data_IF_816678657164
#
_entry.id   IF_816678657164
#
_cell.length_a   1.000
_cell.length_b   1.000
_cell.length_c   1.000
_cell.angle_alpha   90.00
_cell.angle_beta   90.00
_cell.angle_gamma   90.00
#
_symmetry.space_group_name_H-M   'P 1'
#
loop_
_entity.id
_entity.type
_entity.pdbx_description
1 polymer ?
#
# COMPACT_ATOMS: atom_id res chain seq x y z
N UNK A 1 11.37 3.78 -27.22
CA UNK A 1 10.52 2.29 -26.59
C UNK A 1 9.09 2.32 -27.57
N UNK A 2 8.76 1.25 -27.72
CA UNK A 2 7.78 0.91 -28.54
C UNK A 2 6.20 1.13 -28.20
N UNK A 3 4.73 1.25 -28.56
CA UNK A 3 4.23 1.68 -28.45
C UNK A 3 3.13 0.24 -27.80
N UNK A 4 3.71 -1.26 -27.97
CA UNK A 4 2.84 -2.15 -27.66
C UNK A 4 3.82 -2.49 -26.45
N UNK A 5 5.33 -2.14 -26.39
CA UNK A 5 5.86 -2.64 -24.54
C UNK A 5 5.10 -1.22 -23.01
N UNK A 6 4.42 -0.45 -23.73
CA UNK A 6 3.49 0.34 -23.17
C UNK A 6 2.28 -0.54 -22.32
N UNK A 7 1.47 -1.12 -23.42
CA UNK A 7 0.55 -1.65 -23.62
C UNK A 7 0.25 -3.08 -22.11
N UNK A 8 1.45 -3.69 -22.93
CA UNK A 8 1.90 -5.15 -21.99
C UNK A 8 2.08 -4.76 -20.84
N UNK A 9 2.75 -3.49 -20.07
CA UNK A 9 3.36 -3.40 -19.42
C UNK A 9 2.14 -2.47 -18.44
N UNK A 10 1.08 -1.97 -18.60
CA UNK A 10 -0.28 -1.32 -18.23
C UNK A 10 -0.84 -2.08 -17.95
N UNK A 11 -1.20 -3.42 -18.85
CA UNK A 11 -2.35 -5.06 -18.44
C UNK A 11 -1.75 -6.01 -17.03
N UNK A 12 -0.09 -6.05 -17.18
CA UNK A 12 0.38 -6.16 -16.21
C UNK A 12 0.52 -6.07 -14.76
N UNK A 13 0.57 -4.44 -14.93
CA UNK A 13 0.33 -3.78 -13.97
C UNK A 13 -1.10 -3.56 -13.44
N UNK A 14 -2.03 -3.59 -14.58
CA UNK A 14 -3.25 -3.67 -13.99
C UNK A 14 -3.87 -5.21 -13.45
N UNK A 15 -3.05 -6.01 -13.51
CA UNK A 15 -3.79 -7.59 -12.78
C UNK A 15 -2.78 -7.70 -11.62
N UNK A 16 -1.92 -7.04 -11.51
CA UNK A 16 -1.32 -6.96 -10.27
C UNK A 16 -1.85 -5.78 -9.11
N UNK A 17 -2.38 -5.05 -9.69
CA UNK A 17 -3.34 -4.04 -9.03
C UNK A 17 -4.69 -4.48 -8.35
N UNK A 18 -5.41 -5.11 -9.56
CA UNK A 18 -6.21 -6.14 -8.96
C UNK A 18 -6.17 -7.31 -8.40
N UNK A 19 -5.34 -7.51 -8.34
CA UNK A 19 -4.98 -8.75 -7.55
C UNK A 19 -4.62 -8.44 -5.97
N UNK A 20 -4.49 -6.83 -5.29
CA UNK A 20 -4.45 -6.57 -4.04
C UNK A 20 -5.51 -6.17 -3.80
N UNK A 21 -5.75 -6.36 -2.55
CA UNK A 21 -7.39 -6.15 -1.64
C UNK A 21 -7.00 -5.15 -0.34
N UNK A 22 -7.54 -4.45 -0.16
CA UNK A 22 -7.53 -4.02 1.30
C UNK A 22 -8.75 -4.30 1.62
N UNK A 23 -8.61 -4.98 2.99
CA UNK A 23 -9.83 -6.20 3.49
C UNK A 23 -10.36 -5.43 4.49
N UNK A 24 -9.68 -4.42 4.99
CA UNK A 24 -9.81 -3.13 5.82
C UNK A 24 -9.15 -1.99 5.65
N UNK A 25 -9.76 -0.53 5.56
CA UNK A 25 -9.09 0.46 5.21
C UNK A 25 -9.12 0.98 6.56
N UNK A 26 -8.60 2.47 6.74
CA UNK A 26 -8.85 3.30 8.02
C UNK A 26 -9.39 3.98 7.59
N UNK A 27 -10.53 5.35 8.07
CA UNK A 27 -10.99 6.34 8.13
C UNK A 27 -10.37 7.50 7.74
N UNK A 28 -9.52 7.40 8.71
CA UNK A 28 -8.62 9.00 9.12
C UNK A 28 -7.70 9.42 8.15
N UNK A 29 -8.22 10.78 7.73
CA UNK A 29 -7.48 11.47 7.00
C UNK A 29 -5.97 12.01 7.23
N UNK A 30 -5.07 11.91 6.22
CA UNK A 30 -3.68 12.26 6.23
C UNK A 30 -3.43 13.83 6.56
N UNK A 31 -2.49 14.14 8.30
CA UNK A 31 -2.18 14.93 8.37
C UNK A 31 -1.97 16.09 7.00
N UNK A 32 -2.24 17.54 7.19
CA UNK A 32 -1.60 18.22 5.61
C UNK A 32 -0.31 19.07 5.94
N UNK A 33 0.36 18.63 7.49
CA UNK A 33 1.99 18.84 7.46
C UNK A 33 2.23 17.87 8.81
N UNK A 34 3.27 17.73 8.74
CA UNK A 34 4.22 16.63 9.49
C UNK A 34 4.14 15.11 9.09
N UNK A 35 4.03 14.17 10.48
CA UNK A 35 3.95 12.66 10.08
C UNK A 35 2.48 12.14 10.62
N UNK A 36 2.34 11.29 9.49
CA UNK A 36 1.06 10.56 9.47
C UNK A 36 1.38 9.22 9.79
N UNK A 37 1.13 8.11 10.28
CA UNK A 37 1.39 6.63 10.46
C UNK A 37 0.37 5.84 10.17
N UNK A 38 0.34 4.60 9.18
CA UNK A 38 -0.83 4.31 8.75
C UNK A 38 0.13 2.10 9.16
N UNK A 39 -1.18 2.15 10.17
CA UNK A 39 -0.22 0.62 10.26
C UNK A 39 -1.65 -0.05 9.66
N UNK A 40 -0.98 -1.38 9.75
CA UNK A 40 -1.23 -2.40 9.00
C UNK A 40 -0.74 -3.94 9.30
N UNK A 41 -1.78 -4.80 9.11
CA UNK A 41 -1.32 -6.02 8.35
C UNK A 41 -1.57 -6.48 7.06
N UNK A 42 -0.24 -7.30 7.02
CA UNK A 42 -0.41 -7.75 5.17
C UNK A 42 -0.17 -9.11 5.54
N UNK A 43 -1.27 -10.10 4.48
CA UNK A 43 -1.54 -11.47 4.89
C UNK A 43 -1.06 -11.57 3.21
N UNK A 44 -0.21 -12.79 2.97
CA UNK A 44 0.07 -12.78 1.48
C UNK A 44 0.01 -14.11 1.58
N UNK A 45 -0.24 -14.61 0.33
CA UNK A 45 -0.24 -16.19 -0.11
C UNK A 45 -0.11 -16.23 -1.66
N UNK A 46 -0.19 -17.91 -1.78
CA UNK A 46 -0.12 -18.19 -3.35
C UNK A 46 -1.46 -17.56 -3.94
N UNK A 47 -1.88 -18.29 -5.19
CA UNK A 47 -3.37 -17.35 -5.88
C UNK A 47 -4.30 -18.61 -5.07
N UNK A 48 -5.37 -18.64 -4.68
CA UNK A 48 -6.50 -19.57 -4.60
C UNK A 48 -6.79 -20.28 -6.12
N UNK A 49 -5.98 -20.79 -6.98
CA UNK A 49 -6.54 -21.01 -8.25
C UNK A 49 -7.35 -21.71 -8.36
N UNK A 50 -8.65 -21.51 -8.05
CA UNK A 50 -9.98 -22.73 -8.13
C UNK A 50 -9.88 -23.02 -9.75
N UNK A 51 -9.03 -24.21 -9.68
CA UNK A 51 -8.79 -24.50 -11.47
C UNK A 51 -7.49 -25.00 -11.19
N UNK A 52 -7.41 -26.27 -11.27
CA UNK A 52 -6.14 -26.99 -11.85
C UNK A 52 -4.71 -27.12 -11.01
N UNK A 53 -4.90 -28.94 -10.50
CA UNK A 53 -3.54 -29.46 -10.47
C UNK A 53 -2.31 -28.34 -9.37
N UNK A 54 -2.75 -28.61 -7.99
CA UNK A 54 -1.56 -28.82 -7.07
C UNK A 54 0.11 -28.86 -7.78
N UNK A 55 0.18 -27.55 -7.85
CA UNK A 55 1.81 -26.90 -8.09
C UNK A 55 2.14 -26.78 -6.46
N UNK A 56 3.30 -27.04 -6.01
CA UNK A 56 4.14 -27.39 -4.38
C UNK A 56 2.92 -27.13 -3.34
N UNK A 57 3.18 -27.64 -1.97
CA UNK A 57 2.86 -27.15 -0.86
C UNK A 57 2.95 -26.04 -0.21
N UNK A 58 4.31 -25.48 -1.31
CA UNK A 58 4.74 -24.23 -0.35
C UNK A 58 4.05 -22.90 -0.91
N UNK A 59 3.31 -23.00 -2.38
CA UNK A 59 2.43 -21.89 -2.70
C UNK A 59 1.15 -21.71 -1.87
N UNK A 60 0.41 -22.79 -1.33
CA UNK A 60 -0.77 -22.47 -0.31
C UNK A 60 -0.21 -21.47 1.52
N UNK A 61 1.13 -21.59 1.88
CA UNK A 61 1.35 -21.15 3.03
C UNK A 61 0.99 -19.65 3.10
N UNK A 62 -0.27 -19.45 4.28
CA UNK A 62 -0.47 -18.18 3.76
C UNK A 62 0.87 -17.44 5.04
N UNK A 63 1.21 -16.21 4.91
CA UNK A 63 1.91 -15.83 5.89
C UNK A 63 1.33 -14.18 6.11
N UNK A 64 1.44 -13.82 7.72
CA UNK A 64 0.73 -12.85 8.00
C UNK A 64 1.56 -11.85 9.04
N UNK A 65 2.01 -10.26 8.78
CA UNK A 65 3.07 -9.76 9.12
C UNK A 65 2.22 -8.26 9.00
N UNK A 66 2.56 -7.87 10.27
CA UNK A 66 2.14 -6.39 10.99
C UNK A 66 3.48 -5.72 10.17
N UNK A 67 2.71 -4.22 10.19
CA UNK A 67 4.04 -2.91 9.78
C UNK A 67 2.91 -2.04 10.10
N UNK A 68 3.88 -0.75 9.66
CA UNK A 68 3.73 0.81 9.78
C UNK A 68 4.12 1.42 8.55
N UNK A 69 3.67 2.54 8.33
CA UNK A 69 4.08 3.24 6.76
C UNK A 69 4.17 4.64 7.56
N UNK A 70 5.16 5.31 8.17
CA UNK A 70 5.23 6.39 8.13
C UNK A 70 5.18 7.21 7.13
N UNK A 71 4.01 8.53 6.85
CA UNK A 71 4.62 9.36 5.75
C UNK A 71 4.70 10.71 6.33
N UNK A 72 5.92 11.82 5.94
CA UNK A 72 6.36 12.85 6.35
C UNK A 72 6.16 13.42 5.73
N UNK A 73 5.40 14.59 5.61
CA UNK A 73 5.33 15.59 4.54
C UNK A 73 5.73 17.00 5.63
N UNK A 74 7.05 17.90 4.46
CA UNK A 74 8.10 18.62 4.70
C UNK A 74 7.36 20.10 5.24
N UNK A 75 7.56 20.63 6.28
CA UNK A 75 6.98 21.69 6.83
C UNK A 75 7.51 23.08 6.53
N UNK A 76 8.72 22.35 5.51
CA UNK A 76 8.89 24.15 5.06
C UNK A 76 8.50 24.25 3.49
N UNK A 77 8.47 24.88 3.34
CA UNK A 77 8.00 26.03 1.34
C UNK A 77 9.61 24.88 0.69
N UNK A 78 9.05 23.47 0.44
CA UNK A 78 9.65 22.70 -0.69
C UNK A 78 9.35 23.34 -1.96
N UNK A 79 10.88 23.53 -2.86
CA UNK A 79 10.03 23.55 -4.31
C UNK A 79 9.77 22.65 -4.80
N UNK A 80 8.66 23.02 -5.46
CA UNK A 80 7.97 22.18 -6.70
C UNK A 80 9.08 20.70 -7.56
N UNK A 81 10.20 20.90 -7.45
CA UNK A 81 10.75 20.18 -8.24
C UNK A 81 11.42 18.38 -7.26
N UNK A 82 10.89 18.70 -6.26
CA UNK A 82 11.83 17.73 -4.94
C UNK A 82 11.00 16.43 -5.51
N UNK A 83 11.66 15.12 -5.92
CA UNK A 83 11.11 14.00 -5.92
C UNK A 83 10.96 13.56 -4.81
N UNK A 84 9.80 12.66 -4.79
CA UNK A 84 9.14 11.87 -3.58
C UNK A 84 10.76 10.86 -2.85
N UNK A 85 10.54 10.50 -1.75
CA UNK A 85 11.09 9.35 -1.36
C UNK A 85 10.52 8.00 -0.71
N UNK A 86 11.11 6.96 -1.38
CA UNK A 86 10.31 5.89 -0.73
C UNK A 86 11.46 4.86 -0.18
N UNK A 87 11.14 4.12 1.34
CA UNK A 87 11.85 3.31 1.81
C UNK A 87 11.62 2.49 2.14
N UNK A 88 12.26 0.60 1.92
CA UNK A 88 11.39 -0.33 2.58
C UNK A 88 10.09 -1.02 2.08
N UNK A 89 9.97 -0.59 0.52
CA UNK A 89 8.39 -0.79 0.15
C UNK A 89 9.00 -2.20 -0.44
N UNK A 90 9.91 -1.99 -1.43
CA UNK A 90 9.96 -2.87 -2.69
C UNK A 90 11.53 -3.56 -2.42
N UNK A 91 11.65 -5.26 -2.75
CA UNK A 91 12.48 -5.77 -2.40
C UNK A 91 13.16 -6.52 -3.84
N UNK A 92 12.33 -5.70 -5.12
CA UNK A 92 12.95 -6.74 -6.20
C UNK A 92 12.24 -5.43 -7.39
N UNK A 93 12.86 -5.94 -8.54
CA UNK A 93 13.21 -4.84 -9.53
C UNK A 93 11.73 -5.11 -10.68
N UNK A 94 11.14 -5.54 -10.33
CA UNK A 94 9.53 -5.60 -10.88
C UNK A 94 8.56 -4.88 -9.98
N UNK A 95 8.75 -5.04 -8.78
CA UNK A 95 7.97 -4.03 -7.82
C UNK A 95 7.91 -2.44 -8.44
N UNK A 96 9.75 -1.89 -8.74
CA UNK A 96 9.93 -0.88 -8.37
C UNK A 96 9.66 -0.22 -9.88
N UNK A 97 9.42 -1.13 -11.19
CA UNK A 97 8.73 -0.92 -11.85
C UNK A 97 7.39 -0.07 -12.03
N UNK A 98 6.91 -1.03 -11.55
CA UNK A 98 4.76 -0.59 -10.97
C UNK A 98 4.84 0.53 -10.08
N UNK A 99 6.04 0.76 -9.42
CA UNK A 99 6.09 2.15 -8.63
C UNK A 99 6.73 3.58 -9.97
N UNK A 100 7.00 3.14 -10.80
CA UNK A 100 8.06 4.14 -11.58
C UNK A 100 6.76 4.42 -12.84
N UNK A 101 6.12 3.54 -12.96
CA UNK A 101 4.79 3.45 -13.89
C UNK A 101 3.41 4.64 -13.41
N UNK A 102 3.51 4.42 -12.00
CA UNK A 102 2.42 5.48 -11.38
C UNK A 102 2.88 6.73 -10.89
N UNK A 103 4.12 6.94 -11.29
CA UNK A 103 4.90 8.33 -10.48
C UNK A 103 5.12 8.76 -11.55
N UNK A 104 5.35 8.53 -12.54
CA UNK A 104 5.16 9.27 -14.06
C UNK A 104 3.97 9.93 -14.13
N UNK A 105 2.89 8.94 -13.57
CA UNK A 105 0.98 9.89 -13.74
C UNK A 105 0.39 10.73 -12.76
N UNK A 106 1.24 10.66 -11.69
CA UNK A 106 0.84 11.14 -10.68
C UNK A 106 1.35 12.38 -9.67
N UNK A 107 1.19 13.61 -9.48
CA UNK A 107 1.60 14.78 -9.29
C UNK A 107 1.25 14.97 -7.61
N UNK A 108 0.30 13.53 -6.95
CA UNK A 108 -0.23 13.95 -5.80
C UNK A 108 0.79 13.63 -4.43
N UNK A 109 2.20 12.79 -5.24
CA UNK A 109 3.51 12.81 -4.24
C UNK A 109 4.60 13.23 -3.85
N UNK A 110 4.49 14.87 -4.61
CA UNK A 110 5.42 15.56 -4.55
C UNK A 110 5.69 15.85 -3.15
N UNK A 111 6.94 15.99 -3.04
CA UNK A 111 7.41 16.56 -1.99
C UNK A 111 7.08 15.28 -0.56
N UNK A 112 6.57 14.31 -1.14
CA UNK A 112 6.17 13.10 0.66
C UNK A 112 7.62 12.08 0.58
N UNK A 113 7.13 11.62 1.79
CA UNK A 113 8.59 10.82 2.03
C UNK A 113 7.70 9.72 3.30
N UNK A 114 8.02 8.32 2.28
CA UNK A 114 7.37 7.53 2.87
C UNK A 114 8.37 6.10 2.83
N UNK A 115 8.12 5.72 4.58
CA UNK A 115 9.00 4.98 4.68
C UNK A 115 8.23 3.42 5.32
N UNK A 116 8.27 2.38 5.26
CA UNK A 116 7.97 1.31 5.64
C UNK A 116 8.61 0.73 6.46
N UNK A 117 8.00 0.15 7.61
CA UNK A 117 8.35 -0.63 8.75
C UNK A 117 7.66 -1.74 8.89
N UNK A 118 8.27 -3.06 8.90
CA UNK A 118 7.74 -4.19 9.04
C UNK A 118 8.34 -4.97 9.74
N UNK A 119 7.51 -5.55 10.44
CA UNK A 119 7.17 -6.60 11.89
C UNK A 119 7.63 -8.03 11.28
N UNK A 120 8.51 -9.19 12.03
CA UNK A 120 8.57 -10.54 11.23
C UNK A 120 7.25 -10.94 10.99
N UNK A 121 7.52 -11.75 9.57
CA UNK A 121 6.48 -12.50 9.07
C UNK A 121 6.79 -14.14 9.83
N UNK A 122 4.78 -14.30 10.07
CA UNK A 122 4.37 -14.91 10.16
C UNK A 122 3.87 -16.09 9.64
N UNK A 123 4.62 -17.61 9.32
CA UNK A 123 3.57 -18.49 8.59
C UNK A 123 2.10 -19.05 9.19
N UNK A 124 0.98 -19.03 8.95
CA UNK A 124 -0.09 -19.55 9.32
C UNK A 124 -0.31 -20.46 8.90
N UNK A 125 -1.17 -21.73 8.91
CA UNK A 125 -2.01 -23.18 8.53
C UNK A 125 -2.82 -22.26 7.54
N UNK A 126 -3.82 -21.20 7.78
CA UNK A 126 -5.08 -20.82 7.34
C UNK A 126 -5.02 -20.82 6.17
N UNK A 127 -6.78 -20.58 5.60
CA UNK A 127 -6.23 -19.87 4.28
C UNK A 127 -6.48 -18.24 4.63
N UNK A 128 -5.83 -17.59 3.69
CA UNK A 128 -6.33 -16.04 3.36
C UNK A 128 -7.30 -15.60 4.06
N UNK A 129 -8.61 -15.83 3.94
CA UNK A 129 -9.57 -15.50 4.24
C UNK A 129 -9.98 -15.82 5.52
N UNK A 130 -9.55 -16.99 6.42
CA UNK A 130 -9.43 -17.53 7.53
C UNK A 130 -8.49 -16.21 8.39
N UNK A 131 -7.44 -16.06 7.89
CA UNK A 131 -6.42 -15.28 8.40
C UNK A 131 -7.44 -13.73 8.58
N UNK A 132 -7.58 -13.64 7.69
CA UNK A 132 -7.98 -12.04 7.88
C UNK A 132 -9.24 -12.10 8.44
N UNK A 133 -10.51 -12.92 8.60
CA UNK A 133 -11.42 -13.24 9.23
C UNK A 133 -11.07 -13.10 10.64
N UNK A 134 -9.79 -13.42 11.11
CA UNK A 134 -9.61 -13.74 12.51
C UNK A 134 -8.43 -12.31 12.88
N UNK A 135 -8.31 -11.63 11.93
CA UNK A 135 -7.47 -10.27 12.27
C UNK A 135 -8.80 -9.38 12.47
N UNK A 136 -10.06 -9.60 12.08
CA UNK A 136 -11.06 -8.82 12.06
C UNK A 136 -11.23 -8.84 13.22
N UNK A 137 -11.77 -10.10 13.82
CA UNK A 137 -12.03 -10.32 14.98
C UNK A 137 -11.26 -9.64 15.94
N UNK A 138 -9.99 -9.80 15.65
CA UNK A 138 -9.33 -9.21 17.07
C UNK A 138 -9.07 -7.89 17.09
N UNK A 139 -9.23 -7.11 16.03
CA UNK A 139 -9.02 -6.09 15.83
C UNK A 139 -10.53 -5.17 16.58
N UNK A 140 -11.60 -5.97 15.84
CA UNK A 140 -13.05 -5.02 16.45
C UNK A 140 -13.06 -5.87 17.96
N UNK A 141 -12.58 -6.44 18.86
CA UNK A 141 -12.49 -7.19 20.27
C UNK A 141 -11.58 -5.87 20.99
N UNK A 142 -10.61 -5.58 20.33
CA UNK A 142 -9.64 -4.42 20.75
C UNK A 142 -10.13 -2.99 20.34
N UNK A 143 -11.25 -3.11 19.59
CA UNK A 143 -11.83 -1.70 19.42
C UNK A 143 -10.45 -0.81 18.62
N UNK A 144 -9.68 -1.54 17.36
CA UNK A 144 -8.82 -0.90 16.65
C UNK A 144 -9.31 -0.34 15.79
N UNK A 145 -9.68 0.74 15.45
CA UNK A 145 -9.73 1.36 14.07
C UNK A 145 -9.17 1.84 13.35
N UNK A 146 -7.58 2.08 13.44
CA UNK A 146 -6.95 2.14 13.09
C UNK A 146 -5.61 1.96 12.15
N UNK A 147 -5.80 0.46 12.06
CA UNK A 147 -5.13 -0.38 11.46
C UNK A 147 -5.93 -1.09 10.66
N UNK A 148 -4.94 -1.13 8.79
CA UNK A 148 -5.52 -1.66 8.42
C UNK A 148 -5.43 -2.92 7.80
N UNK A 149 -6.15 -3.91 6.98
CA UNK A 149 -6.29 -5.32 6.86
C UNK A 149 -5.51 -5.42 5.08
N UNK A 150 -4.46 -5.72 4.54
CA UNK A 150 -3.91 -5.87 3.15
C UNK A 150 -4.17 -7.41 2.58
N UNK A 151 -4.42 -8.05 2.02
CA UNK A 151 -4.18 -9.06 1.18
C UNK A 151 -3.36 -9.09 -0.12
N UNK A 152 -2.52 -9.69 -0.80
CA UNK A 152 -1.83 -9.75 -2.10
C UNK A 152 -1.26 -10.82 -2.29
N UNK A 153 -1.31 -11.48 -3.68
CA UNK A 153 -0.15 -12.41 -3.77
C UNK A 153 1.39 -12.29 -3.17
N UNK A 154 2.43 -13.30 -3.39
CA UNK A 154 3.50 -13.09 -2.17
C UNK A 154 4.13 -12.21 -2.73
N UNK A 155 4.21 -12.20 -4.14
CA UNK A 155 5.37 -11.34 -4.95
C UNK A 155 4.95 -9.61 -4.93
N UNK A 156 3.53 -9.33 -4.71
CA UNK A 156 3.06 -8.32 -4.51
C UNK A 156 3.02 -7.43 -3.45
N UNK A 157 3.26 -8.06 -2.09
CA UNK A 157 3.66 -7.33 -1.04
C UNK A 157 3.89 -5.97 -0.59
N UNK A 158 5.08 -5.73 -1.21
CA UNK A 158 5.09 -4.14 -1.25
C UNK A 158 4.44 -3.39 -2.45
N UNK A 159 3.76 -3.70 -3.33
CA UNK A 159 2.96 -3.10 -4.00
C UNK A 159 1.57 -3.30 -3.17
N UNK A 160 1.09 -4.16 -2.17
CA UNK A 160 -0.09 -3.95 -1.49
C UNK A 160 0.21 -2.68 -0.75
N UNK A 161 1.34 -2.14 -0.19
CA UNK A 161 1.20 -1.28 0.93
C UNK A 161 1.50 -0.68 0.35
N UNK A 162 1.75 -0.01 -0.80
CA UNK A 162 2.18 0.83 -1.44
C UNK A 162 0.76 1.35 -2.35
N UNK A 163 -0.17 0.61 -2.52
CA UNK A 163 -1.67 0.94 -2.81
C UNK A 163 -2.24 1.15 -1.66
N UNK A 164 -2.30 1.00 -1.06
CA UNK A 164 -3.06 1.36 0.20
C UNK A 164 -2.62 2.61 0.62
N UNK A 165 -1.44 2.91 0.82
CA UNK A 165 -0.74 4.31 1.13
C UNK A 165 -1.21 5.10 -0.21
N UNK A 166 -1.21 4.94 -1.26
CA UNK A 166 -1.50 5.80 -2.51
C UNK A 166 -3.20 5.99 -2.55
N UNK A 167 -3.95 5.48 -1.68
CA UNK A 167 -5.51 5.47 -1.64
C UNK A 167 -5.43 6.19 -0.62
N UNK A 168 -4.80 6.19 0.48
CA UNK A 168 -4.76 6.96 1.45
C UNK A 168 -4.63 9.03 1.39
N UNK A 169 -3.37 8.73 0.54
CA UNK A 169 -2.68 10.42 0.48
C UNK A 169 -3.51 10.60 -0.71
N UNK A 170 -4.33 10.00 -1.91
CA UNK A 170 -5.54 10.69 -2.70
C UNK A 170 -6.71 10.76 -2.13
N UNK A 171 -6.93 10.39 -1.04
CA UNK A 171 -8.45 10.72 -0.45
C UNK A 171 -8.73 11.53 0.58
N UNK A 172 -7.10 11.55 0.89
CA UNK A 172 -6.71 13.00 1.77
C UNK A 172 -6.42 14.56 1.32
N UNK A 173 -6.28 14.28 0.02
CA UNK A 173 -5.57 15.43 -0.77
C UNK A 173 -6.88 16.56 -1.18
N UNK A 174 -7.82 16.42 -1.37
CA UNK A 174 -9.06 17.71 -1.34
C UNK A 174 -9.41 17.98 0.05
N UNK A 175 -9.35 17.24 1.36
CA UNK A 175 -9.49 17.76 2.70
C UNK A 175 -8.01 18.58 3.23
N UNK A 176 -6.89 18.74 2.78
CA UNK A 176 -5.46 18.84 3.10
C UNK A 176 -5.62 20.40 2.11
N UNK A 177 -5.81 20.33 0.91
CA UNK A 177 -6.10 21.79 -0.22
C UNK A 177 -6.80 22.95 1.15
N UNK A 178 -7.81 22.53 1.12
CA UNK A 178 -8.86 22.89 2.48
C UNK A 178 -8.66 23.37 3.53
N UNK A 179 -7.82 23.24 4.32
CA UNK A 179 -7.15 23.37 5.28
C UNK A 179 -5.87 24.35 4.97
N UNK A 180 -5.13 24.19 3.86
CA UNK A 180 -4.40 25.10 3.89
C UNK A 180 -5.03 26.28 3.29
N UNK A 181 -5.89 26.55 2.31
CA UNK A 181 -6.23 27.50 2.10
C UNK A 181 -7.32 28.40 3.37
N UNK A 182 -7.50 27.38 4.29
CA UNK A 182 -8.48 28.43 5.53
C UNK A 182 -7.17 28.49 6.38
N UNK A 183 -6.48 28.20 6.48
CA UNK A 183 -4.96 28.65 6.87
C UNK A 183 -4.09 29.97 6.28
N UNK A 184 -4.90 30.26 5.30
CA UNK A 184 -3.61 31.31 4.69
C UNK A 184 -2.61 30.51 3.63
N UNK A 185 -2.40 29.70 3.55
CA UNK A 185 -1.14 29.26 2.87
C UNK A 185 -1.30 28.93 1.38
N UNK A 186 -2.66 28.80 1.07
CA UNK A 186 -2.69 28.72 -0.26
C UNK A 186 -3.98 30.15 -1.08
N UNK A 187 -3.76 30.60 -1.92
CA UNK A 187 -4.64 31.71 -2.48
C UNK A 187 -6.39 31.02 -3.05
#
# INVERSE_FOLDING_TARGET
MSSFDEFDQFQQFRAAWDAIRIERSVEYMLFTLGDSELPYYLVTGGRDSAGDHARDKSDAMVSVRQGQVRITRPRIITPDNMQPEFRNFFEDEEEYGFLRFLLARSATFSNLKLQNESGPERIVTDTMEEAVSRLQTQLDQEEEDRVAILTAPRELGGLAIFRYVTERVMASAPGNIQELRERGFLP
#
